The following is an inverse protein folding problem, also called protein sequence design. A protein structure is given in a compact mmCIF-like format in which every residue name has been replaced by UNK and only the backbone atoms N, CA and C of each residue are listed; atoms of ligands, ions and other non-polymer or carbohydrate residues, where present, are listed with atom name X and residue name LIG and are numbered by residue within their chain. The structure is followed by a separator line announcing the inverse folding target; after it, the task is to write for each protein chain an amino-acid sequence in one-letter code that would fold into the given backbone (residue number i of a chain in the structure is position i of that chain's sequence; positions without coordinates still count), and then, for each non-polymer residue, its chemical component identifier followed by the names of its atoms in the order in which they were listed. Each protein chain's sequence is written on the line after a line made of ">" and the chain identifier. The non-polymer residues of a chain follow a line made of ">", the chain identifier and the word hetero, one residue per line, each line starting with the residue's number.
data_IF_911525026355
#
_entry.id   IF_911525026355
#
_cell.length_a   1.000
_cell.length_b   1.000
_cell.length_c   1.000
_cell.angle_alpha   90.00
_cell.angle_beta   90.00
_cell.angle_gamma   90.00
#
_symmetry.space_group_name_H-M   'P 1'
#
loop_
_entity.id
_entity.type
_entity.pdbx_description
1 polymer ?
#
# COMPACT_ATOMS: atom_id res chain seq x y z
N UNK A 1 11.93 2.23 6.72
CA UNK A 1 11.77 2.27 4.91
C UNK A 1 13.41 3.47 5.13
N UNK A 2 14.16 2.44 4.13
CA UNK A 2 15.31 3.44 3.87
C UNK A 2 15.03 4.67 2.91
N UNK A 3 16.07 5.28 2.61
CA UNK A 3 16.14 6.76 2.21
C UNK A 3 17.17 7.20 1.23
N UNK A 4 16.78 6.89 -0.20
CA UNK A 4 15.51 6.65 -0.89
C UNK A 4 14.78 5.49 -0.76
N UNK A 5 13.50 5.50 -1.22
CA UNK A 5 12.70 4.17 -1.00
C UNK A 5 12.24 4.34 -2.56
N UNK A 6 12.05 2.94 -3.18
CA UNK A 6 11.41 2.66 -4.46
C UNK A 6 9.78 2.69 -4.19
N UNK A 7 9.12 3.04 -4.64
CA UNK A 7 7.49 2.78 -4.81
C UNK A 7 6.88 2.49 -6.38
N UNK A 8 6.38 1.41 -6.42
CA UNK A 8 5.66 1.41 -7.59
C UNK A 8 4.16 0.86 -6.96
N UNK A 9 3.12 1.85 -7.40
CA UNK A 9 1.94 1.39 -7.17
C UNK A 9 1.06 1.64 -9.07
N UNK A 10 1.81 1.47 -9.71
CA UNK A 10 1.79 1.27 -11.37
C UNK A 10 0.63 0.66 -11.91
N UNK A 11 0.42 -0.31 -11.13
CA UNK A 11 0.04 -1.64 -11.68
C UNK A 11 -1.72 -1.16 -11.24
N UNK A 12 -1.79 -0.57 -10.82
CA UNK A 12 -3.14 0.13 -9.46
C UNK A 12 -3.44 1.88 -10.35
N UNK A 13 -2.79 2.06 -11.35
CA UNK A 13 -3.11 3.37 -12.36
C UNK A 13 -2.28 4.84 -11.63
N UNK A 14 -1.69 4.54 -10.75
CA UNK A 14 -0.37 5.53 -9.61
C UNK A 14 0.45 5.98 -11.26
N UNK A 15 0.89 6.82 -10.89
CA UNK A 15 2.30 7.57 -11.32
C UNK A 15 3.74 6.27 -11.95
N UNK A 16 4.59 6.18 -12.90
CA UNK A 16 5.75 5.41 -12.48
C UNK A 16 6.33 4.90 -11.47
N UNK A 17 6.97 4.44 -11.29
CA UNK A 17 7.59 3.50 -10.29
C UNK A 17 8.84 4.37 -10.00
N UNK A 18 9.35 5.12 -8.53
CA UNK A 18 9.91 5.98 -8.31
C UNK A 18 11.23 5.70 -7.46
N UNK A 19 11.91 6.23 -6.82
CA UNK A 19 12.86 6.62 -5.81
C UNK A 19 12.39 7.55 -4.85
N UNK A 20 11.87 7.53 -3.96
CA UNK A 20 11.14 8.90 -3.14
C UNK A 20 11.69 9.10 -2.26
N UNK A 21 11.85 10.32 -0.84
CA UNK A 21 12.25 10.42 0.26
C UNK A 21 10.84 9.68 0.83
N UNK A 22 11.26 8.61 1.69
CA UNK A 22 9.66 8.22 2.66
C UNK A 22 9.04 9.67 3.22
N UNK A 23 9.38 10.83 3.92
CA UNK A 23 8.73 11.69 3.78
C UNK A 23 7.46 12.28 3.03
N UNK A 24 8.24 12.17 1.89
CA UNK A 24 6.49 12.46 0.90
C UNK A 24 5.73 11.46 0.51
N UNK A 25 6.32 10.14 0.49
CA UNK A 25 5.39 9.50 0.74
C UNK A 25 4.38 8.84 1.89
N UNK A 26 4.80 9.40 3.12
CA UNK A 26 3.96 9.58 3.94
C UNK A 26 3.51 10.94 4.20
N UNK A 27 3.19 11.96 3.08
CA UNK A 27 2.46 12.93 3.04
C UNK A 27 1.67 12.68 2.36
N UNK A 28 1.91 11.64 0.95
CA UNK A 28 0.76 11.34 0.14
C UNK A 28 -0.30 10.34 0.70
N UNK A 29 0.31 9.31 1.51
CA UNK A 29 -0.49 8.64 2.35
C UNK A 29 -1.39 9.47 3.83
N UNK A 30 -1.02 10.36 4.42
CA UNK A 30 -1.49 11.20 5.05
C UNK A 30 -2.88 12.32 4.40
N UNK A 31 -2.32 12.68 3.28
CA UNK A 31 -3.76 13.24 2.12
C UNK A 31 -4.72 12.56 1.88
N UNK A 32 -5.08 11.36 2.14
CA UNK A 32 -5.74 10.30 1.82
C UNK A 32 -6.65 9.28 2.68
N UNK A 33 -5.58 8.53 3.50
CA UNK A 33 -5.76 7.35 4.11
C UNK A 33 -6.86 7.96 5.73
N UNK A 34 -6.37 9.34 6.18
CA UNK A 34 -7.29 8.99 7.43
C UNK A 34 -9.04 9.99 7.38
N UNK A 35 -8.95 9.96 5.96
CA UNK A 35 -10.62 9.95 5.24
C UNK A 35 -11.59 8.88 5.39
N UNK A 36 -10.90 7.33 5.91
CA UNK A 36 -11.37 6.34 5.81
C UNK A 36 -11.74 6.01 7.91
N UNK A 37 -12.85 5.28 7.73
CA UNK A 37 -12.72 5.10 9.16
C UNK A 37 -12.02 4.12 9.79
N UNK A 38 -11.47 2.87 8.89
CA UNK A 38 -10.92 1.91 9.46
C UNK A 38 -10.21 1.53 7.68
N UNK A 39 -9.10 1.14 8.26
CA UNK A 39 -8.38 0.22 7.07
C UNK A 39 -7.48 -0.82 7.72
N UNK A 40 -7.90 -1.72 6.86
CA UNK A 40 -6.62 -3.32 7.30
C UNK A 40 -6.01 -3.63 5.76
N UNK A 41 -4.58 -4.08 5.82
CA UNK A 41 -4.11 -4.83 4.89
C UNK A 41 -3.61 -5.95 5.42
N UNK A 42 -4.45 -7.28 5.03
CA UNK A 42 -3.93 -8.55 5.48
C UNK A 42 -3.04 -8.56 4.30
N UNK A 43 -1.93 -9.22 4.87
CA UNK A 43 -0.74 -9.74 4.21
C UNK A 43 -0.65 -11.57 4.35
N UNK A 44 -0.32 -12.31 3.65
CA UNK A 44 -0.21 -13.68 3.59
C UNK A 44 -0.91 -14.67 2.15
N UNK A 45 -0.01 -15.76 2.02
CA UNK A 45 1.27 -15.95 2.84
C UNK A 45 2.47 -15.50 2.73
N UNK A 46 4.00 -15.20 2.95
CA UNK A 46 4.49 -14.70 2.85
C UNK A 46 5.62 -15.55 2.76
N UNK A 47 6.07 -15.97 1.59
CA UNK A 47 7.33 -16.09 0.34
C UNK A 47 8.82 -15.25 0.95
N UNK A 48 9.32 -15.77 1.56
CA UNK A 48 10.76 -14.63 1.96
C UNK A 48 12.34 -15.44 1.36
N UNK A 49 12.68 -14.81 0.83
CA UNK A 49 14.00 -15.16 -0.15
C UNK A 49 14.96 -14.27 0.59
N UNK A 50 16.08 -14.54 1.10
CA UNK A 50 17.33 -13.81 2.16
C UNK A 50 18.81 -13.46 1.00
N UNK A 51 19.42 -13.26 1.18
CA UNK A 51 20.66 -13.27 -0.02
C UNK A 51 21.72 -12.15 0.92
N UNK A 52 22.43 -12.70 1.65
CA UNK A 52 23.28 -11.60 2.20
C UNK A 52 22.62 -10.68 3.16
N UNK A 53 22.76 -9.25 3.06
CA UNK A 53 22.38 -8.13 3.79
C UNK A 53 21.13 -7.92 3.05
N UNK A 54 20.18 -8.59 1.97
CA UNK A 54 19.28 -8.35 1.19
C UNK A 54 17.81 -9.57 1.45
N UNK A 55 16.38 -8.76 1.37
CA UNK A 55 15.86 -9.80 1.14
C UNK A 55 14.74 -9.74 0.33
N UNK A 56 14.09 -10.29 -0.50
CA UNK A 56 12.95 -10.39 -1.21
C UNK A 56 11.38 -10.68 -0.07
N UNK A 57 10.27 -10.39 -0.26
CA UNK A 57 9.34 -10.58 0.17
C UNK A 57 8.57 -10.45 -1.01
N UNK A 58 7.57 -11.64 -0.96
CA UNK A 58 6.36 -11.64 -2.08
C UNK A 58 5.11 -12.03 -1.38
N UNK A 59 4.06 -11.34 -1.23
CA UNK A 59 3.19 -11.50 -0.89
C UNK A 59 1.63 -11.39 -1.09
N UNK A 60 0.73 -11.72 -1.16
CA UNK A 60 -0.71 -12.05 -1.43
C UNK A 60 -1.03 -10.71 -0.23
N UNK A 61 -1.90 -9.77 -0.74
CA UNK A 61 -2.48 -8.54 -0.17
C UNK A 61 -3.81 -7.98 -0.33
N UNK A 62 -4.66 -8.46 0.70
CA UNK A 62 -6.13 -7.51 0.45
C UNK A 62 -5.71 -6.54 1.43
N UNK A 63 -6.55 -5.63 1.01
CA UNK A 63 -6.20 -3.91 1.53
C UNK A 63 -7.73 -3.65 1.30
N UNK A 64 -8.74 -3.55 2.50
CA UNK A 64 -9.57 -3.11 2.72
C UNK A 64 -9.58 -1.91 3.84
N UNK A 65 -10.59 -1.05 2.98
CA UNK A 65 -10.99 0.14 3.49
C UNK A 65 -12.18 0.48 3.81
N UNK A 66 -12.81 1.31 5.04
CA UNK A 66 -14.32 1.61 5.56
C UNK A 66 -14.83 2.86 5.65
N UNK A 67 -15.76 3.12 5.23
CA UNK A 67 -16.86 3.95 5.55
C UNK A 67 -17.90 3.84 6.19
N UNK A 68 -18.06 3.87 7.43
CA UNK A 68 -19.49 3.05 7.86
C UNK A 68 -20.34 4.18 7.69
N UNK A 69 -21.39 3.05 6.63
CA UNK A 69 -22.91 3.54 6.47
C UNK A 69 -22.78 4.56 5.34
N UNK A 70 -21.61 4.44 4.15
CA UNK A 70 -21.29 5.34 3.15
C UNK A 70 -22.69 4.01 2.16
N UNK A 71 -23.42 5.64 1.51
CA UNK A 71 -24.16 4.98 0.23
C UNK A 71 -23.47 4.27 -0.78
N UNK A 72 -23.82 2.78 -1.13
CA UNK A 72 -23.38 2.05 -2.10
C UNK A 72 -22.51 1.36 -1.83
N UNK A 73 -22.56 0.97 -0.28
CA UNK A 73 -21.66 -0.35 0.64
C UNK A 73 -20.94 0.58 1.22
N UNK A 74 -20.30 0.04 2.21
CA UNK A 74 -19.37 0.90 3.49
C UNK A 74 -18.10 0.43 3.35
N UNK A 75 -17.73 -1.01 2.41
CA UNK A 75 -16.43 -1.20 2.04
C UNK A 75 -15.78 -0.75 0.84
N UNK A 76 -14.58 -0.81 0.58
CA UNK A 76 -13.83 -0.82 -0.93
C UNK A 76 -12.21 -2.00 -0.43
N UNK A 77 -11.96 -2.67 -1.54
CA UNK A 77 -11.27 -3.87 -1.13
C UNK A 77 -10.28 -4.09 -2.24
N UNK A 78 -9.14 -4.24 -2.10
CA UNK A 78 -8.18 -3.96 -3.22
C UNK A 78 -7.30 -5.43 -2.83
N UNK A 79 -7.29 -6.14 -3.84
CA UNK A 79 -6.63 -7.07 -4.06
C UNK A 79 -5.43 -7.30 -4.71
N UNK A 80 -4.34 -8.25 -4.55
CA UNK A 80 -2.64 -7.74 -5.38
C UNK A 80 -1.98 -8.96 -4.82
N UNK A 81 -0.65 -9.04 -5.23
CA UNK A 81 0.34 -8.82 -4.48
C UNK A 81 1.67 -7.94 -4.04
N UNK A 82 2.28 -8.03 -2.98
CA UNK A 82 3.19 -6.91 -3.05
C UNK A 82 4.64 -7.77 -3.54
N UNK A 83 5.55 -7.19 -4.16
CA UNK A 83 7.00 -7.30 -4.27
C UNK A 83 7.61 -6.22 -3.06
N UNK A 84 8.07 -6.95 -2.09
CA UNK A 84 8.73 -5.69 -0.93
C UNK A 84 10.91 -6.38 -0.76
N UNK A 85 11.32 -5.39 -0.82
CA UNK A 85 12.76 -5.83 -0.60
C UNK A 85 12.95 -5.08 0.96
N UNK A 86 14.15 -5.86 1.32
CA UNK A 86 14.87 -5.32 2.64
C UNK A 86 16.10 -5.27 2.57
N UNK A 87 16.83 -4.29 2.85
CA UNK A 87 17.90 -4.40 3.18
C UNK A 87 18.81 -4.16 5.02
N UNK A 88 19.87 -4.96 4.92
CA UNK A 88 19.81 -5.12 6.53
C UNK A 88 21.09 -3.84 6.78
N UNK A 89 20.59 -3.28 8.10
CA UNK A 89 21.57 -2.47 8.59
C UNK A 89 21.15 -2.81 10.51
N UNK A 90 21.44 -1.84 10.75
CA UNK A 90 20.69 -1.86 12.37
C UNK A 90 19.57 -2.70 12.74
N UNK A 91 19.07 -3.64 12.33
CA UNK A 91 17.71 -3.89 11.62
C UNK A 91 17.37 -4.19 10.10
N UNK A 92 16.05 -5.39 9.52
CA UNK A 92 15.76 -4.73 8.41
C UNK A 92 14.93 -3.98 8.23
N UNK A 93 15.32 -3.10 6.80
CA UNK A 93 14.24 -1.82 6.56
C UNK A 93 14.17 -2.16 5.54
N UNK A 94 12.70 -1.66 5.02
CA UNK A 94 12.02 -1.97 3.54
C UNK A 94 12.67 -0.71 3.43
N UNK A 95 13.09 -1.05 1.78
CA UNK A 95 13.70 -0.35 0.62
C UNK A 95 13.02 -0.19 -0.87
N UNK A 96 11.96 -1.00 -0.57
CA UNK A 96 11.18 -0.91 -1.69
C UNK A 96 9.92 -1.62 -1.56
N UNK A 97 8.53 -0.76 -2.17
CA UNK A 97 7.34 -1.30 -2.15
C UNK A 97 6.88 -1.38 -3.89
N UNK A 98 6.77 -2.78 -4.19
CA UNK A 98 6.16 -2.53 -6.10
C UNK A 98 4.55 -3.69 -5.36
N UNK A 99 3.64 -3.19 -5.89
CA UNK A 99 2.22 -3.58 -6.05
C UNK A 99 1.87 -4.09 -7.04
N UNK A 100 1.45 -5.47 -7.55
CA UNK A 100 0.72 -5.56 -8.45
C UNK A 100 -0.69 -6.40 -8.32
N UNK A 101 -1.30 -5.10 -9.00
CA UNK A 101 -2.78 -4.87 -9.01
C UNK A 101 -3.33 -5.84 -9.43
N UNK A 102 -4.80 -7.37 -9.33
CA UNK A 102 -5.44 -8.60 -9.72
C UNK A 102 -6.65 -7.71 -9.79
N UNK A 103 -7.40 -7.27 -8.81
CA UNK A 103 -9.04 -6.80 -8.88
C UNK A 103 -9.63 -6.10 -7.64
N UNK A 104 -10.65 -5.60 -7.90
CA UNK A 104 -11.43 -4.58 -6.44
C UNK A 104 -12.62 -5.09 -6.34
N UNK A 105 -13.45 -5.01 -5.28
CA UNK A 105 -14.89 -5.32 -5.23
C UNK A 105 -14.86 -4.22 -3.73
N UNK A 106 -16.33 -4.08 -3.82
CA UNK A 106 -16.98 -3.06 -3.25
C UNK A 106 -17.07 -1.68 -4.03
N UNK A 107 -17.55 -1.00 -2.52
CA UNK A 107 -17.58 0.56 -3.35
C UNK A 107 -16.65 1.21 -3.84
N UNK A 108 -16.31 1.40 -4.84
CA UNK A 108 -15.24 2.13 -5.67
C UNK A 108 -15.19 3.68 -5.44
N UNK A 109 -16.13 4.25 -4.89
CA UNK A 109 -16.59 5.74 -4.79
C UNK A 109 -15.69 6.30 -3.32
N UNK A 110 -15.55 5.29 -2.31
CA UNK A 110 -14.96 5.16 -1.16
C UNK A 110 -13.69 6.28 -1.34
N UNK A 111 -12.97 5.93 -1.95
CA UNK A 111 -11.72 6.76 -2.22
C UNK A 111 -11.69 8.22 -2.43
N UNK A 112 -12.93 8.57 -2.87
CA UNK A 112 -13.48 9.59 -3.72
C UNK A 112 -13.30 10.51 -2.28
N UNK A 113 -14.67 9.90 -1.26
CA UNK A 113 -15.15 10.37 -0.16
C UNK A 113 -14.39 10.34 0.72
N UNK A 114 -13.33 9.39 0.97
CA UNK A 114 -11.97 9.51 1.78
C UNK A 114 -11.23 10.73 1.78
N UNK A 115 -11.27 11.37 0.52
CA UNK A 115 -10.16 12.45 0.69
C UNK A 115 -11.45 14.08 0.66
N UNK A 116 -12.53 13.54 0.34
CA UNK A 116 -13.53 14.81 0.51
C UNK A 116 -13.53 14.99 1.87
N UNK A 117 -13.13 14.30 3.29
CA UNK A 117 -13.71 14.27 4.66
C UNK A 117 -12.21 14.90 4.95
N UNK A 118 -11.50 15.07 4.43
CA UNK A 118 -10.20 16.03 4.57
C UNK A 118 -10.06 17.44 4.39
N UNK A 119 -10.99 17.79 3.76
CA UNK A 119 -11.14 19.22 3.06
C UNK A 119 -12.17 20.17 4.20
#
# INVERSE_FOLDING_TARGET
>A
MTNPFHLDYSSFGASPGADLPPADILEGWKAFLPGFDATHHHLGPLEIEVTGGNATVRTSVIATHQIAGAEGGDTWTVYGDYVLKLVQGNGWKLSSNTFRFKFLTGNTELPALAQARLK
#
